data_IF_928378934140
#
_entry.id   IF_928378934140
#
_cell.length_a   1.000
_cell.length_b   1.000
_cell.length_c   1.000
_cell.angle_alpha   90.00
_cell.angle_beta   90.00
_cell.angle_gamma   90.00
#
_symmetry.space_group_name_H-M   'P 1'
#
loop_
_entity.id
_entity.type
_entity.pdbx_description
1 polymer ?
#
# COMPACT_ATOMS: atom_id res chain seq x y z
N UNK A 1 -30.89 -5.41 -3.45
CA UNK A 1 -30.01 -6.19 -2.83
C UNK A 1 -28.48 -5.53 -2.28
N UNK A 2 -28.35 -4.12 -2.96
CA UNK A 2 -26.99 -3.87 -2.43
C UNK A 2 -27.41 -2.79 -1.24
N UNK A 3 -28.22 -2.54 -0.71
CA UNK A 3 -28.32 -2.05 0.85
C UNK A 3 -28.06 -2.82 1.95
N UNK A 4 -28.11 -4.11 1.48
CA UNK A 4 -28.36 -5.32 3.01
C UNK A 4 -26.85 -5.46 3.24
N UNK A 5 -25.71 -5.43 2.38
CA UNK A 5 -24.58 -5.61 2.03
C UNK A 5 -24.09 -4.33 2.64
N UNK A 6 -24.26 -3.11 2.44
CA UNK A 6 -23.51 -1.82 2.97
C UNK A 6 -24.02 -1.65 4.33
N UNK A 7 -24.73 -2.21 5.39
CA UNK A 7 -24.81 -2.41 6.83
C UNK A 7 -23.78 -3.20 7.71
N UNK A 8 -23.80 -4.11 6.49
CA UNK A 8 -22.62 -5.26 7.18
C UNK A 8 -21.61 -4.95 6.92
N UNK A 9 -20.94 -4.34 5.93
CA UNK A 9 -19.80 -3.98 5.84
C UNK A 9 -18.84 -3.01 6.37
N UNK A 10 -20.14 -2.19 7.21
CA UNK A 10 -19.76 -0.63 8.05
C UNK A 10 -19.07 0.59 6.66
N UNK A 11 -19.50 0.46 5.21
CA UNK A 11 -19.07 1.27 4.44
C UNK A 11 -20.09 2.04 3.91
N UNK A 12 -19.54 4.22 4.16
CA UNK A 12 -20.23 4.69 4.50
C UNK A 12 -20.78 4.98 3.09
N UNK A 13 -21.45 6.02 3.57
CA UNK A 13 -22.73 6.88 2.03
C UNK A 13 -21.16 7.95 1.01
N UNK A 14 -21.94 7.77 -0.65
CA UNK A 14 -21.07 8.31 -0.69
C UNK A 14 -19.27 7.39 -1.70
N UNK A 15 -19.36 5.98 -0.78
CA UNK A 15 -18.44 5.56 -1.56
C UNK A 15 -18.40 4.81 -3.31
N UNK A 16 -17.71 5.40 -3.92
CA UNK A 16 -18.06 5.21 -5.68
C UNK A 16 -17.10 4.11 -6.19
N UNK A 17 -16.40 3.23 -4.99
CA UNK A 17 -16.03 2.07 -5.45
C UNK A 17 -16.72 0.39 -5.01
N UNK A 18 -16.40 -0.17 -5.21
CA UNK A 18 -17.09 -1.28 -4.88
C UNK A 18 -16.12 -2.36 -4.27
N UNK A 19 -16.81 -3.07 -3.36
CA UNK A 19 -15.48 -3.64 -2.46
C UNK A 19 -15.51 -5.39 -2.73
N UNK A 20 -14.93 -6.13 -2.52
CA UNK A 20 -14.72 -7.69 -2.87
C UNK A 20 -15.64 -8.31 -2.01
N UNK A 21 -16.24 -9.18 -2.54
CA UNK A 21 -16.87 -10.36 -1.49
C UNK A 21 -16.75 -10.46 0.05
N UNK A 22 -15.04 -10.53 0.08
CA UNK A 22 -14.25 -10.58 1.30
C UNK A 22 -13.88 -9.88 2.05
N UNK A 23 -13.62 -8.22 1.41
CA UNK A 23 -13.12 -7.43 2.12
C UNK A 23 -14.21 -6.40 2.89
N UNK A 24 -13.45 -6.35 4.14
CA UNK A 24 -14.12 -5.83 5.36
C UNK A 24 -13.25 -4.17 5.37
N UNK A 25 -14.09 -3.09 5.77
CA UNK A 25 -13.85 -1.76 6.53
C UNK A 25 -13.31 -1.66 7.82
N UNK A 26 -12.15 -1.28 7.72
CA UNK A 26 -11.43 -1.00 8.91
C UNK A 26 -11.41 0.33 9.62
N UNK A 27 -11.62 1.64 8.86
CA UNK A 27 -11.53 3.19 9.07
C UNK A 27 -12.15 3.42 7.80
N UNK A 28 -12.67 4.74 7.83
CA UNK A 28 -12.95 5.77 6.65
C UNK A 28 -12.19 7.01 7.14
N UNK A 29 -12.18 7.78 6.26
CA UNK A 29 -12.25 9.22 6.32
C UNK A 29 -12.71 9.95 4.67
N UNK A 30 -12.73 11.20 4.74
CA UNK A 30 -13.19 12.32 3.83
C UNK A 30 -11.55 13.05 3.77
N UNK A 31 -11.50 13.10 1.59
CA UNK A 31 -10.46 14.29 1.92
C UNK A 31 -11.54 14.70 -0.07
N UNK A 32 -10.97 16.27 0.44
CA UNK A 32 -11.91 16.65 -1.12
C UNK A 32 -13.40 16.32 -1.60
N UNK A 33 -14.09 16.02 -0.20
CA UNK A 33 -15.64 15.58 -0.47
C UNK A 33 -15.83 14.21 -0.86
N UNK A 34 -14.56 12.89 -1.52
CA UNK A 34 -14.79 11.83 -1.67
C UNK A 34 -13.68 11.14 -0.33
N UNK A 35 -14.38 10.13 -0.07
CA UNK A 35 -14.00 8.90 1.03
C UNK A 35 -12.28 8.27 0.58
N UNK A 36 -11.53 8.16 1.84
CA UNK A 36 -10.65 7.06 1.70
C UNK A 36 -10.91 6.49 2.58
N UNK A 37 -11.00 4.87 2.34
CA UNK A 37 -10.88 3.50 2.68
C UNK A 37 -10.24 2.69 3.18
N UNK A 38 -10.04 2.54 4.44
CA UNK A 38 -9.16 2.10 4.76
C UNK A 38 -9.60 0.53 5.02
N UNK A 39 -9.04 -1.34 4.20
CA UNK A 39 -10.21 -2.12 3.99
C UNK A 39 -9.02 -3.33 4.74
N UNK A 40 -9.77 -4.55 4.90
CA UNK A 40 -8.63 -6.03 5.15
C UNK A 40 -7.69 -6.05 3.42
N UNK A 41 -8.52 -5.73 2.29
CA UNK A 41 -7.19 -5.93 1.28
C UNK A 41 -6.47 -4.69 0.55
N UNK A 42 -7.06 -3.33 1.20
CA UNK A 42 -6.19 -2.33 0.92
C UNK A 42 -6.37 -1.02 1.30
N UNK A 43 -5.96 0.42 0.57
CA UNK A 43 -6.53 1.74 0.72
C UNK A 43 -7.16 2.12 -0.73
N UNK A 44 -8.78 2.16 -0.66
CA UNK A 44 -9.20 3.25 -1.40
C UNK A 44 -9.05 4.59 -1.25
N UNK A 45 -8.43 5.20 -2.30
CA UNK A 45 -7.95 6.67 -2.19
C UNK A 45 -9.68 6.92 -3.35
N UNK A 46 -9.58 8.47 -3.26
CA UNK A 46 -10.71 9.17 -4.26
C UNK A 46 -10.59 8.68 -5.70
N UNK A 47 -11.59 8.89 -6.46
CA UNK A 47 -11.73 8.61 -7.61
C UNK A 47 -11.97 6.90 -7.56
N UNK A 48 -11.91 6.02 -6.38
CA UNK A 48 -12.23 4.63 -6.81
C UNK A 48 -11.32 3.85 -7.10
N UNK A 49 -9.74 4.55 -6.82
CA UNK A 49 -8.46 3.92 -6.69
C UNK A 49 -8.61 2.94 -5.76
N UNK A 50 -8.50 1.72 -5.98
CA UNK A 50 -7.52 0.80 -4.52
C UNK A 50 -6.15 0.64 -4.67
N UNK A 51 -5.38 0.82 -3.77
CA UNK A 51 -4.08 0.70 -3.45
C UNK A 51 -3.83 -0.67 -2.60
N UNK A 52 -3.29 -1.91 -3.18
CA UNK A 52 -2.57 -2.65 -2.30
C UNK A 52 -1.92 -2.39 -1.26
N UNK A 53 -2.17 -3.45 0.39
CA UNK A 53 -1.20 -2.97 1.32
C UNK A 53 0.13 -2.92 0.72
N UNK A 54 0.44 -4.50 -0.06
CA UNK A 54 2.38 -4.34 -0.56
C UNK A 54 2.42 -3.31 -1.81
N UNK A 55 1.59 -2.81 -1.97
CA UNK A 55 1.58 -1.35 -2.46
C UNK A 55 2.45 0.12 -2.25
N UNK A 56 1.92 0.08 -0.96
CA UNK A 56 1.96 1.15 -0.37
C UNK A 56 3.83 1.26 0.37
N UNK A 57 4.85 1.99 -0.22
CA UNK A 57 6.10 2.13 -0.26
C UNK A 57 5.93 2.68 1.21
N UNK A 58 4.99 4.06 1.66
CA UNK A 58 5.39 4.76 2.60
C UNK A 58 4.11 5.29 3.21
N UNK A 59 3.59 5.27 4.16
CA UNK A 59 2.71 6.30 4.61
C UNK A 59 2.74 7.16 5.58
N UNK A 60 2.50 8.35 5.68
CA UNK A 60 2.85 9.27 6.90
C UNK A 60 1.38 9.94 7.35
N UNK A 61 1.05 10.42 8.39
CA UNK A 61 0.22 11.83 8.78
C UNK A 61 0.75 12.28 9.44
N UNK A 62 0.80 13.74 9.47
CA UNK A 62 1.34 15.18 9.86
C UNK A 62 0.24 15.77 10.54
N UNK A 63 -0.88 15.08 10.72
CA UNK A 63 -1.74 15.78 11.40
C UNK A 63 -2.91 16.56 11.11
N UNK A 64 -3.07 16.86 9.61
CA UNK A 64 -4.08 17.11 8.95
C UNK A 64 -3.86 16.71 7.54
N UNK A 65 -3.12 16.02 7.13
CA UNK A 65 -3.11 15.15 6.07
C UNK A 65 -2.56 13.77 6.01
N UNK A 66 -3.05 13.14 5.22
CA UNK A 66 -2.70 11.49 5.35
C UNK A 66 -1.41 11.79 4.13
N UNK A 67 -0.16 11.32 3.85
CA UNK A 67 0.92 11.31 2.96
C UNK A 67 1.25 9.95 2.16
N UNK A 68 0.79 9.13 1.15
CA UNK A 68 0.78 8.38 0.82
C UNK A 68 1.92 8.00 -0.60
N UNK A 69 3.22 7.41 -0.19
CA UNK A 69 3.48 6.87 -1.43
C UNK A 69 3.50 5.57 -1.98
N UNK A 70 2.64 5.80 -3.13
CA UNK A 70 2.46 4.32 -3.60
C UNK A 70 3.65 3.85 -4.84
N UNK A 71 3.86 2.67 -4.72
CA UNK A 71 5.04 1.75 -5.65
C UNK A 71 3.81 1.44 -6.62
N UNK A 72 4.95 0.88 -7.95
CA UNK A 72 4.46 0.53 -9.34
C UNK A 72 5.36 -0.78 -9.08
N UNK A 73 4.48 -1.86 -9.33
CA UNK A 73 5.45 -3.07 -10.37
C UNK A 73 6.22 -2.71 -11.76
N UNK A 74 7.58 -2.73 -11.65
CA UNK A 74 7.97 -2.32 -13.11
C UNK A 74 8.63 -3.08 -13.70
N UNK A 75 8.63 -4.78 -12.61
CA UNK A 75 8.82 -5.99 -13.61
C UNK A 75 9.72 -6.56 -12.53
N UNK A 76 10.41 -7.62 -12.69
CA UNK A 76 11.58 -8.39 -11.91
C UNK A 76 12.86 -8.30 -11.83
N UNK A 77 13.65 -8.78 -10.60
CA UNK A 77 14.83 -8.67 -10.55
C UNK A 77 15.21 -10.05 -9.65
N UNK A 78 15.38 -10.90 -10.34
CA UNK A 78 15.67 -11.94 -10.25
C UNK A 78 14.11 -12.81 -9.78
N UNK A 79 13.98 -13.29 -8.31
CA UNK A 79 12.32 -13.88 -8.03
C UNK A 79 12.00 -12.58 -7.12
N UNK A 80 12.27 -11.22 -7.63
CA UNK A 80 12.00 -10.45 -6.42
C UNK A 80 11.02 -9.74 -7.38
N UNK A 81 9.92 -9.07 -6.53
CA UNK A 81 9.21 -8.26 -7.93
C UNK A 81 10.14 -6.46 -7.87
N UNK A 82 10.56 -5.87 -8.98
CA UNK A 82 11.01 -4.25 -8.97
C UNK A 82 9.63 -3.52 -8.94
N UNK A 83 10.06 -2.82 -8.02
CA UNK A 83 9.42 -1.40 -7.49
C UNK A 83 10.06 -0.33 -7.92
N UNK A 84 8.88 0.43 -8.48
CA UNK A 84 9.22 2.36 -8.68
C UNK A 84 8.33 3.09 -7.70
N UNK A 85 9.03 3.84 -6.55
CA UNK A 85 7.93 4.60 -6.19
C UNK A 85 7.18 6.06 -7.23
N UNK A 86 6.32 5.94 -6.98
CA UNK A 86 5.45 7.15 -6.99
C UNK A 86 6.13 7.89 -6.46
N UNK A 87 5.12 9.87 -7.19
CA UNK A 87 5.46 10.66 -6.39
C UNK A 87 4.23 10.87 -5.00
N UNK A 88 4.57 11.50 -3.66
CA UNK A 88 3.49 11.86 -3.13
C UNK A 88 2.43 11.87 -3.17
N UNK A 89 1.79 11.33 -2.39
CA UNK A 89 0.28 11.96 -2.87
C UNK A 89 -0.45 12.34 -1.26
N UNK A 90 -0.51 13.28 -1.29
CA UNK A 90 -1.14 14.06 0.14
C UNK A 90 -2.52 14.37 -0.25
N UNK A 91 -3.33 13.40 0.56
CA UNK A 91 -5.03 13.88 1.07
C UNK A 91 -5.22 14.14 2.38
N UNK A 92 -5.18 15.53 2.53
CA UNK A 92 -6.17 16.67 3.50
C UNK A 92 -7.38 16.03 3.76
N UNK A 93 -7.26 15.66 5.07
CA UNK A 93 -8.15 14.72 5.74
C UNK A 93 -9.27 16.06 6.70
N UNK A 94 -10.55 15.95 6.18
CA UNK A 94 -11.28 16.95 6.93
C UNK A 94 -11.70 16.25 7.92
N UNK A 95 -12.32 14.81 8.16
CA UNK A 95 -12.40 14.14 9.26
C UNK A 95 -11.47 12.82 9.47
N UNK A 96 -10.14 12.91 10.03
CA UNK A 96 -9.21 11.69 10.09
C UNK A 96 -10.06 10.51 10.72
N UNK A 97 -10.81 10.48 11.70
CA UNK A 97 -11.32 9.47 12.54
C UNK A 97 -10.17 8.65 12.83
N UNK A 98 -10.21 7.25 13.00
CA UNK A 98 -9.27 6.32 13.13
C UNK A 98 -8.22 5.80 11.45
N UNK A 99 -8.51 6.66 10.51
CA UNK A 99 -7.37 6.29 9.54
C UNK A 99 -6.28 6.07 9.04
N UNK A 100 -5.98 7.46 10.43
CA UNK A 100 -4.26 7.77 9.67
C UNK A 100 -3.41 5.97 10.59
N UNK A 101 -4.25 5.81 11.62
CA UNK A 101 -3.93 4.65 12.51
C UNK A 101 -4.69 3.13 12.06
N UNK A 102 -5.60 2.77 11.31
CA UNK A 102 -5.54 1.54 10.71
C UNK A 102 -4.73 2.07 9.00
N UNK A 103 -4.68 2.88 8.94
CA UNK A 103 -2.99 2.43 7.30
C UNK A 103 -2.06 2.40 7.94
N UNK A 104 -1.48 2.86 8.65
CA UNK A 104 -0.14 2.81 9.50
C UNK A 104 -0.59 1.45 9.85
N UNK A 105 -0.89 0.88 10.59
CA UNK A 105 -0.91 -0.56 11.30
C UNK A 105 -0.94 -1.76 10.12
N UNK A 106 -2.15 -1.37 9.07
CA UNK A 106 -2.13 -2.22 7.77
C UNK A 106 -0.52 -2.26 6.82
N UNK A 107 -0.24 -0.93 6.69
CA UNK A 107 1.15 -0.97 5.88
C UNK A 107 2.62 -2.16 6.96
N UNK A 108 2.18 -1.41 7.75
CA UNK A 108 3.34 -2.13 9.16
C UNK A 108 3.02 -3.61 9.16
N UNK A 109 1.84 -4.30 8.94
CA UNK A 109 1.51 -5.60 9.46
C UNK A 109 2.07 -6.19 7.85
N UNK A 110 1.73 -5.20 6.76
CA UNK A 110 2.18 -5.99 5.65
C UNK A 110 3.47 -6.56 5.46
N UNK A 111 4.46 -6.15 5.81
CA UNK A 111 5.99 -6.05 6.13
C UNK A 111 6.12 -7.57 7.23
N UNK A 112 7.02 -8.62 6.46
CA UNK A 112 7.80 -9.36 7.25
C UNK A 112 8.99 -9.21 7.78
N UNK A 113 9.78 -8.99 6.97
CA UNK A 113 10.83 -8.31 7.10
C UNK A 113 11.32 -7.81 5.89
N UNK A 114 12.77 -6.74 6.26
CA UNK A 114 13.16 -5.56 5.21
C UNK A 114 14.64 -6.05 5.60
N UNK A 115 15.59 -5.76 4.51
CA UNK A 115 16.83 -5.61 4.59
C UNK A 115 17.26 -4.98 3.52
N UNK A 116 18.06 -4.05 3.66
CA UNK A 116 19.15 -3.32 3.26
C UNK A 116 20.18 -3.83 2.63
N UNK A 117 20.65 -3.62 1.31
CA UNK A 117 21.75 -4.37 0.67
C UNK A 117 22.54 -2.65 0.03
N UNK A 118 23.79 -3.01 0.27
CA UNK A 118 24.58 -1.86 -0.65
C UNK A 118 24.92 -2.86 -1.62
N UNK A 119 24.98 -1.75 -2.97
CA UNK A 119 25.56 -2.33 -4.48
C UNK A 119 26.53 -1.92 -5.02
N UNK A 120 27.33 -1.99 -5.65
CA UNK A 120 27.61 -1.13 -6.69
C UNK A 120 26.59 0.07 -7.28
N UNK A 121 26.98 1.37 -7.35
CA UNK A 121 25.94 2.30 -7.66
C UNK A 121 25.02 2.72 -7.11
N UNK A 122 24.51 2.19 -5.81
CA UNK A 122 23.46 2.76 -4.91
C UNK A 122 23.07 1.36 -4.04
N UNK A 123 22.58 1.62 -3.29
CA UNK A 123 21.30 0.36 -2.04
C UNK A 123 20.33 0.16 -2.55
N UNK A 124 20.03 -1.03 -1.95
CA UNK A 124 18.60 -1.49 -2.74
C UNK A 124 17.87 -2.03 -1.42
N UNK A 125 16.57 -1.81 -1.41
CA UNK A 125 15.79 -2.19 -0.11
C UNK A 125 15.22 -3.75 -0.67
N UNK A 126 15.49 -4.33 0.07
CA UNK A 126 14.63 -5.77 0.03
C UNK A 126 13.03 -5.70 0.89
N UNK A 127 12.40 -6.15 0.69
CA UNK A 127 10.88 -6.14 1.65
C UNK A 127 10.61 -7.18 1.35
N UNK A 128 9.83 -8.63 2.43
CA UNK A 128 8.98 -9.37 1.98
C UNK A 128 7.48 -8.82 2.75
N UNK A 129 6.65 -9.26 1.89
CA UNK A 129 5.15 -8.73 2.16
C UNK A 129 4.54 -9.69 2.11
N UNK A 130 3.12 -9.67 3.14
CA UNK A 130 2.37 -10.73 3.15
C UNK A 130 0.99 -9.71 2.27
N UNK A 131 0.27 -10.15 0.97
CA UNK A 131 -0.31 -10.09 0.07
C UNK A 131 -1.83 -10.20 0.75
N UNK A 132 -2.34 -9.27 1.07
CA UNK A 132 -4.10 -10.00 1.37
C UNK A 132 -4.29 -10.69 0.44
N UNK A 133 -5.72 -11.91 0.90
CA UNK A 133 -6.49 -12.24 -0.01
C UNK A 133 -5.17 -13.37 -0.67
N UNK A 134 -4.15 -13.34 -0.84
CA UNK A 134 -2.88 -14.52 -1.15
C UNK A 134 -2.17 -15.44 0.10
N UNK A 135 -2.18 -16.65 -0.03
CA UNK A 135 -1.18 -17.17 0.51
C UNK A 135 0.60 -16.99 0.59
N UNK A 136 1.23 -17.16 1.42
CA UNK A 136 2.31 -16.66 1.68
C UNK A 136 3.14 -15.24 1.20
N UNK A 137 4.25 -15.03 1.20
CA UNK A 137 4.61 -14.17 1.22
C UNK A 137 5.59 -13.45 -0.48
N UNK A 138 5.21 -12.29 -0.75
CA UNK A 138 6.10 -11.58 -1.72
C UNK A 138 7.31 -11.26 -1.43
N UNK A 139 8.71 -11.34 -2.08
CA UNK A 139 9.66 -10.27 -2.13
C UNK A 139 9.96 -9.49 -3.12
N UNK A 140 9.80 -8.13 -2.80
CA UNK A 140 10.03 -6.36 -3.27
C UNK A 140 11.31 -6.42 -3.19
N UNK A 141 11.62 -5.23 -4.38
CA UNK A 141 12.32 -5.01 -4.19
C UNK A 141 12.61 -3.51 -4.86
N UNK A 142 13.15 -2.45 -4.02
CA UNK A 142 13.54 -1.01 -4.35
C UNK A 142 14.81 -0.85 -4.68
N UNK A 143 15.49 -0.65 -5.59
CA UNK A 143 16.81 -0.21 -5.71
C UNK A 143 16.64 1.60 -5.61
N UNK A 144 18.21 1.55 -5.24
CA UNK A 144 18.14 3.40 -5.43
C UNK A 144 18.34 3.71 -6.94
N UNK A 145 18.53 4.97 -7.25
CA UNK A 145 18.75 5.25 -8.72
C UNK A 145 20.64 4.90 -8.76
N UNK A 146 20.92 4.40 -9.92
CA UNK A 146 22.60 3.69 -9.93
C UNK A 146 22.35 2.51 -9.43
N UNK A 147 22.00 2.07 -8.64
CA UNK A 147 22.23 0.46 -8.45
C UNK A 147 22.64 -0.61 -9.53
N UNK A 148 23.50 -1.37 -9.72
CA UNK A 148 23.78 -2.36 -10.33
C UNK A 148 22.44 -3.16 -10.68
N UNK A 149 21.29 -3.54 -11.61
CA UNK A 149 20.73 -4.04 -11.85
C UNK A 149 20.83 -5.45 -11.36
N UNK A 150 22.37 -5.66 -12.12
CA UNK A 150 22.34 -7.62 -12.26
C UNK A 150 22.81 -8.24 -10.65
N UNK A 151 23.79 -7.00 -9.79
CA UNK A 151 23.97 -7.53 -8.60
C UNK A 151 22.75 -7.15 -7.79
N UNK A 152 21.51 -6.69 -8.20
CA UNK A 152 20.15 -6.84 -7.04
C UNK A 152 19.54 -7.89 -7.96
N UNK A 153 19.56 -8.23 -8.69
CA UNK A 153 18.87 -9.79 -9.23
C UNK A 153 19.98 -10.81 -8.66
N UNK A 154 21.29 -11.10 -8.42
CA UNK A 154 21.47 -11.98 -7.91
C UNK A 154 21.46 -11.98 -6.36
N UNK A 155 20.95 -11.38 -5.83
CA UNK A 155 20.38 -10.88 -4.40
C UNK A 155 19.33 -11.21 -4.17
N UNK A 156 18.43 -11.20 -5.29
CA UNK A 156 17.11 -11.70 -4.99
C UNK A 156 16.80 -13.34 -4.91
N UNK A 157 17.74 -14.03 -5.52
CA UNK A 157 17.91 -15.71 -5.91
C UNK A 157 18.37 -16.14 -4.43
N UNK A 158 18.68 -15.46 -3.15
CA UNK A 158 19.35 -15.97 -2.40
C UNK A 158 18.56 -15.91 -1.43
#
# INVERSE_FOLDING_TARGET
MSWLRRKLTGLPEGFAGQLDPNESVAASGTSGGELVVATSLGLWLPGAERLGWHLISKATWDGSALTVIAAVETGTAGSAVLLTDQPPRRLPLEQPGKLPQAVQRRVTQSVVDRHRHELPGGGAWFVRRRVPGRDGTILQVRPDAGADPTAVAALAEK
#
